data_IF_378810179540
#
_entry.id   IF_378810179540
#
_cell.length_a   1.000
_cell.length_b   1.000
_cell.length_c   1.000
_cell.angle_alpha   90.00
_cell.angle_beta   90.00
_cell.angle_gamma   90.00
#
_symmetry.space_group_name_H-M   'P 1'
#
loop_
_entity.id
_entity.type
_entity.pdbx_description
1 polymer ?
#
# COMPACT_ATOMS: atom_id res chain seq x y z
N UNK A 1 -9.69 -64.63 -63.62
CA UNK A 1 -10.63 -64.36 -62.20
C UNK A 1 -10.51 -62.94 -62.13
N UNK A 2 -11.23 -62.38 -63.14
CA UNK A 2 -12.65 -61.78 -63.26
C UNK A 2 -12.88 -60.94 -61.70
N UNK A 3 -13.36 -59.67 -61.72
CA UNK A 3 -14.16 -58.88 -60.96
C UNK A 3 -13.28 -57.35 -60.47
N UNK A 4 -13.29 -56.63 -60.93
CA UNK A 4 -14.41 -55.14 -61.29
C UNK A 4 -15.50 -54.80 -60.33
N UNK A 5 -15.34 -53.20 -60.20
CA UNK A 5 -16.45 -52.41 -58.97
C UNK A 5 -15.06 -51.55 -57.92
N UNK A 6 -15.43 -51.26 -57.79
CA UNK A 6 -15.61 -49.43 -58.46
C UNK A 6 -15.98 -48.60 -57.63
N UNK A 7 -15.69 -47.21 -57.93
CA UNK A 7 -16.79 -45.67 -57.34
C UNK A 7 -15.88 -45.25 -56.14
N UNK A 8 -15.47 -43.97 -56.03
CA UNK A 8 -15.20 -42.97 -54.97
C UNK A 8 -14.73 -41.76 -55.81
N UNK A 9 -15.75 -40.77 -55.94
CA UNK A 9 -15.51 -39.49 -56.16
C UNK A 9 -13.90 -38.64 -55.92
N UNK A 10 -13.74 -37.63 -57.24
CA UNK A 10 -13.29 -36.28 -57.28
C UNK A 10 -12.84 -35.62 -56.29
N UNK A 11 -12.48 -34.65 -56.13
CA UNK A 11 -12.37 -33.17 -56.40
C UNK A 11 -11.14 -32.54 -56.16
N UNK A 12 -10.65 -31.83 -57.37
CA UNK A 12 -9.90 -30.98 -57.63
C UNK A 12 -9.55 -29.74 -56.76
N UNK A 13 -8.82 -29.49 -55.78
CA UNK A 13 -8.06 -27.95 -55.32
C UNK A 13 -6.66 -27.52 -56.06
N UNK A 14 -7.57 -25.99 -55.97
CA UNK A 14 -6.53 -25.35 -56.99
C UNK A 14 -5.87 -24.64 -55.40
N UNK A 15 -4.75 -24.82 -55.49
CA UNK A 15 -3.66 -24.30 -54.59
C UNK A 15 -3.55 -22.64 -54.55
N UNK A 16 -4.24 -21.76 -53.95
CA UNK A 16 -3.94 -20.42 -54.16
C UNK A 16 -2.60 -20.25 -54.08
N UNK A 17 -1.60 -19.38 -54.51
CA UNK A 17 0.19 -19.12 -54.41
C UNK A 17 0.18 -18.61 -52.83
N UNK A 18 0.97 -19.09 -52.21
CA UNK A 18 1.60 -19.12 -50.74
C UNK A 18 1.51 -16.97 -50.81
N UNK A 19 0.49 -16.41 -49.92
CA UNK A 19 0.35 -15.17 -49.08
C UNK A 19 2.16 -15.38 -48.22
N UNK A 20 2.39 -14.41 -48.96
CA UNK A 20 3.76 -13.72 -48.32
C UNK A 20 3.34 -12.75 -47.20
N UNK A 21 3.33 -13.39 -45.45
CA UNK A 21 3.07 -12.51 -44.51
C UNK A 21 4.07 -11.28 -44.34
N UNK A 22 3.24 -10.25 -44.58
CA UNK A 22 4.38 -9.21 -44.21
C UNK A 22 4.62 -8.87 -43.36
N UNK A 23 5.92 -8.69 -42.46
CA UNK A 23 6.39 -8.61 -41.28
C UNK A 23 6.31 -7.04 -40.74
N UNK A 24 5.47 -7.02 -40.14
CA UNK A 24 5.28 -5.71 -39.98
C UNK A 24 6.50 -5.41 -39.02
N UNK A 25 6.88 -4.24 -38.93
CA UNK A 25 8.51 -3.87 -38.06
C UNK A 25 7.29 -3.35 -36.98
N UNK A 26 7.89 -3.37 -35.81
CA UNK A 26 7.59 -3.05 -34.89
C UNK A 26 7.35 -1.23 -35.29
N UNK A 27 6.59 -0.42 -34.57
CA UNK A 27 6.81 1.04 -34.89
C UNK A 27 7.06 1.53 -33.69
N UNK A 28 8.75 1.82 -33.94
CA UNK A 28 8.94 2.67 -32.51
C UNK A 28 8.25 3.64 -32.38
N UNK A 29 7.28 4.10 -31.04
CA UNK A 29 6.91 5.49 -30.51
C UNK A 29 8.11 6.23 -29.94
N UNK A 30 8.28 7.12 -30.50
CA UNK A 30 9.27 8.12 -30.19
C UNK A 30 8.81 9.46 -29.02
N UNK A 31 7.45 8.62 -28.53
CA UNK A 31 7.17 9.67 -27.50
C UNK A 31 7.84 10.08 -26.59
N UNK A 32 8.34 10.98 -25.35
CA UNK A 32 9.36 11.41 -24.89
C UNK A 32 8.35 10.79 -23.33
N UNK A 33 9.30 10.16 -22.66
CA UNK A 33 8.79 9.87 -21.51
C UNK A 33 8.09 10.98 -20.86
N UNK A 34 7.08 10.59 -20.25
CA UNK A 34 6.54 11.84 -19.37
C UNK A 34 7.76 12.05 -18.17
N UNK A 35 7.88 13.50 -17.87
CA UNK A 35 8.61 14.00 -17.25
C UNK A 35 8.58 13.97 -15.67
N UNK A 36 9.18 13.22 -14.64
CA UNK A 36 8.71 13.20 -13.06
C UNK A 36 8.31 14.88 -12.98
N UNK A 37 7.03 15.13 -12.34
CA UNK A 37 5.84 16.49 -11.96
C UNK A 37 7.45 16.90 -11.08
N UNK A 38 7.50 18.25 -11.26
CA UNK A 38 8.33 19.00 -10.38
C UNK A 38 8.14 18.95 -8.86
N UNK A 39 9.10 19.12 -7.80
CA UNK A 39 8.57 18.91 -6.43
C UNK A 39 8.82 17.51 -5.78
N UNK A 40 8.99 17.70 -4.42
CA UNK A 40 9.21 17.01 -3.76
C UNK A 40 9.32 15.18 -3.58
N UNK A 41 7.68 14.93 -4.08
CA UNK A 41 6.86 13.77 -4.09
C UNK A 41 6.52 13.40 -5.71
N UNK A 42 7.04 14.34 -6.88
CA UNK A 42 6.70 13.84 -8.56
C UNK A 42 5.28 13.97 -8.53
N UNK A 43 4.97 12.70 -8.85
CA UNK A 43 3.77 12.48 -9.35
C UNK A 43 2.54 11.90 -8.08
N UNK A 44 3.03 11.27 -6.62
CA UNK A 44 2.72 11.20 -6.03
C UNK A 44 1.96 12.61 -5.00
N UNK A 45 2.55 13.42 -5.45
CA UNK A 45 2.15 14.93 -4.95
C UNK A 45 0.41 15.09 -4.91
N UNK A 46 -0.40 14.38 -6.09
CA UNK A 46 -1.83 14.27 -6.19
C UNK A 46 -2.20 13.22 -6.35
N UNK A 47 -3.15 12.71 -6.22
CA UNK A 47 -3.88 11.50 -6.85
C UNK A 47 -4.30 11.45 -7.97
N UNK A 48 -4.40 12.84 -8.53
CA UNK A 48 -5.01 13.35 -10.29
C UNK A 48 -3.48 12.25 -10.76
N UNK A 49 -2.37 12.82 -10.30
CA UNK A 49 -0.93 12.11 -11.27
C UNK A 49 -0.55 10.50 -10.62
N UNK A 50 -1.53 10.60 -9.73
CA UNK A 50 -1.27 8.64 -9.24
C UNK A 50 -2.42 8.36 -9.02
N UNK A 51 -2.87 7.55 -10.11
CA UNK A 51 -4.60 7.45 -10.23
C UNK A 51 -4.63 5.58 -9.71
N UNK A 52 -3.61 5.11 -9.34
CA UNK A 52 -3.94 3.91 -9.55
C UNK A 52 -4.11 3.59 -7.86
N UNK A 53 -5.42 2.81 -7.56
CA UNK A 53 -5.69 2.24 -6.40
C UNK A 53 -4.39 1.41 -5.67
N UNK A 54 -4.34 2.31 -4.33
CA UNK A 54 -3.18 1.25 -3.50
C UNK A 54 -3.50 -0.17 -3.14
N UNK A 55 -2.86 -0.91 -2.81
CA UNK A 55 -3.10 -2.16 -2.13
C UNK A 55 -2.24 -2.72 -0.95
N UNK A 56 -3.12 -3.34 -0.59
CA UNK A 56 -2.02 -3.83 1.00
C UNK A 56 -0.58 -4.37 0.69
N UNK A 57 -0.55 -5.30 -0.70
CA UNK A 57 0.84 -6.08 -1.43
C UNK A 57 1.86 -5.26 -1.28
N UNK A 58 1.50 -4.28 -1.83
CA UNK A 58 2.33 -3.00 -2.34
C UNK A 58 2.67 -2.08 -0.92
N UNK A 59 1.97 -1.72 -0.40
CA UNK A 59 1.84 -0.82 0.51
C UNK A 59 2.93 -0.84 2.15
N UNK A 60 2.55 -2.42 2.48
CA UNK A 60 2.80 -3.10 3.57
C UNK A 60 3.44 -4.29 3.32
N UNK A 61 4.29 -4.85 1.62
CA UNK A 61 5.06 -5.92 1.25
C UNK A 61 4.43 -6.95 0.98
N UNK A 62 4.57 -8.05 0.58
CA UNK A 62 4.38 -9.54 0.45
C UNK A 62 5.10 -10.42 1.70
N UNK A 63 6.29 -9.69 2.03
CA UNK A 63 6.75 -10.68 3.61
C UNK A 63 6.39 -10.16 4.68
N UNK A 64 5.37 -11.35 5.58
CA UNK A 64 4.87 -10.92 6.59
C UNK A 64 6.14 -10.33 8.06
N UNK A 65 7.41 -10.56 7.73
CA UNK A 65 8.82 -10.56 8.62
C UNK A 65 10.31 -10.01 7.77
N UNK A 66 10.37 -8.85 8.55
CA UNK A 66 11.44 -8.40 7.99
C UNK A 66 12.60 -8.06 9.21
N UNK A 67 13.50 -7.32 8.77
CA UNK A 67 14.78 -7.20 9.70
C UNK A 67 15.50 -5.75 9.10
N UNK A 68 15.26 -4.37 9.86
CA UNK A 68 16.16 -3.15 9.95
C UNK A 68 16.42 -2.87 11.13
N UNK A 69 17.77 -2.61 10.70
CA UNK A 69 19.13 -2.11 11.76
C UNK A 69 19.12 -3.17 13.13
N UNK A 70 18.99 -4.32 12.62
CA UNK A 70 19.38 -5.40 13.34
C UNK A 70 18.09 -5.94 14.17
N UNK A 71 16.69 -4.90 13.95
CA UNK A 71 15.79 -5.28 14.90
C UNK A 71 14.58 -6.13 13.70
N UNK A 72 14.26 -6.93 14.42
CA UNK A 72 12.96 -7.71 13.66
C UNK A 72 11.22 -7.43 13.75
N UNK A 73 10.80 -7.12 12.75
CA UNK A 73 9.41 -7.08 13.15
C UNK A 73 8.50 -8.35 12.37
N UNK A 74 7.46 -8.33 12.72
CA UNK A 74 6.25 -8.81 11.88
C UNK A 74 4.67 -8.58 11.97
N UNK A 75 4.55 -8.67 10.25
CA UNK A 75 3.06 -8.26 10.37
C UNK A 75 1.80 -9.49 10.52
N UNK A 76 1.29 -8.99 10.96
CA UNK A 76 0.17 -10.14 12.18
C UNK A 76 -1.30 -9.89 11.36
N UNK A 77 -1.74 -8.70 10.65
CA UNK A 77 -3.01 -8.75 10.29
C UNK A 77 -3.00 -7.29 9.57
N UNK A 78 -3.74 -7.44 8.33
CA UNK A 78 -3.72 -6.37 7.48
C UNK A 78 -5.54 -5.93 7.41
N UNK A 79 -5.83 -5.37 7.09
CA UNK A 79 -7.08 -4.27 6.19
C UNK A 79 -6.95 -3.13 5.27
N UNK A 80 -8.11 -3.76 4.62
CA UNK A 80 -8.75 -2.56 3.50
C UNK A 80 -10.00 -1.92 4.18
N UNK A 81 -10.58 -1.46 4.53
CA UNK A 81 -11.79 -0.66 5.32
C UNK A 81 -12.63 -0.15 4.49
N UNK A 82 -14.03 -0.61 4.32
CA UNK A 82 -15.09 0.17 3.83
C UNK A 82 -14.94 1.40 3.44
N UNK A 83 -14.81 2.17 4.52
CA UNK A 83 -14.93 3.54 4.66
C UNK A 83 -13.58 4.26 5.51
N UNK A 84 -13.09 4.86 5.48
CA UNK A 84 -11.92 5.80 5.44
C UNK A 84 -12.05 6.24 6.87
N UNK A 85 -13.00 6.71 7.82
CA UNK A 85 -13.09 7.23 8.54
C UNK A 85 -13.17 5.51 9.72
N UNK A 86 -13.70 4.76 8.98
CA UNK A 86 -14.11 3.17 10.01
C UNK A 86 -12.63 2.64 10.53
N UNK A 87 -11.73 3.42 9.83
CA UNK A 87 -9.80 3.34 10.28
C UNK A 87 -9.44 4.00 11.24
N UNK A 88 -10.43 5.59 11.34
CA UNK A 88 -9.76 6.11 12.16
C UNK A 88 -10.43 6.33 14.00
N UNK A 89 -9.59 6.75 14.71
CA UNK A 89 -9.94 7.22 15.92
C UNK A 89 -10.35 8.93 16.32
N UNK A 90 -11.37 9.41 16.69
CA UNK A 90 -11.42 10.95 16.96
C UNK A 90 -12.02 11.68 16.23
N UNK A 91 -13.10 12.19 16.00
CA UNK A 91 -14.30 12.69 15.52
C UNK A 91 -13.82 13.91 14.18
N UNK A 92 -12.86 14.95 15.00
CA UNK A 92 -11.94 15.42 14.37
C UNK A 92 -10.84 15.14 12.95
N UNK A 93 -10.37 13.91 13.44
CA UNK A 93 -9.72 13.13 11.87
C UNK A 93 -10.41 12.27 11.09
N UNK A 94 -11.58 12.17 11.84
CA UNK A 94 -12.74 11.21 10.93
C UNK A 94 -12.97 12.11 9.83
N UNK A 95 -13.51 13.64 10.30
CA UNK A 95 -13.83 14.65 9.77
C UNK A 95 -13.02 15.31 8.54
N UNK A 96 -11.78 15.05 9.11
CA UNK A 96 -10.69 15.61 8.24
C UNK A 96 -10.59 15.02 6.75
N UNK A 97 -10.22 13.51 7.48
CA UNK A 97 -10.19 12.19 5.98
C UNK A 97 -11.44 12.32 5.60
N UNK A 98 -12.72 12.50 5.58
CA UNK A 98 -14.23 12.93 5.03
C UNK A 98 -14.15 14.51 3.65
N UNK A 99 -13.12 15.13 4.80
CA UNK A 99 -13.18 16.76 3.65
C UNK A 99 -11.93 16.69 2.79
N UNK A 100 -10.49 15.68 2.75
CA UNK A 100 -9.46 15.16 2.51
C UNK A 100 -10.17 14.42 1.36
N UNK A 101 -10.99 13.89 0.76
CA UNK A 101 -11.82 13.33 -0.25
C UNK A 101 -10.88 11.60 -0.16
N UNK A 102 -10.87 11.20 1.10
CA UNK A 102 -10.49 9.76 1.48
C UNK A 102 -11.18 8.60 0.64
N UNK A 103 -10.80 8.37 -0.29
CA UNK A 103 -11.26 6.99 -0.96
C UNK A 103 -10.61 5.30 -0.71
N UNK A 104 -9.85 5.74 0.05
CA UNK A 104 -9.26 4.06 0.70
C UNK A 104 -8.52 4.49 1.77
N UNK A 105 -8.70 3.59 2.77
CA UNK A 105 -8.00 3.49 3.93
C UNK A 105 -6.72 2.20 4.23
N UNK A 106 -5.85 1.59 4.40
CA UNK A 106 -5.58 0.55 4.42
C UNK A 106 -4.82 0.51 5.62
N UNK A 107 -4.27 -0.51 6.13
CA UNK A 107 -4.11 -0.96 7.72
C UNK A 107 -3.04 -2.20 7.92
N UNK A 108 -2.61 -1.91 8.32
CA UNK A 108 -1.37 -3.14 9.09
C UNK A 108 -1.26 -3.20 10.31
N UNK A 109 -1.06 -4.20 11.28
CA UNK A 109 -0.35 -4.39 12.71
C UNK A 109 0.98 -5.36 12.74
N UNK A 110 1.79 -4.79 13.39
CA UNK A 110 2.58 -5.47 13.80
C UNK A 110 3.09 -5.84 15.00
N UNK A 111 4.40 -6.73 15.17
CA UNK A 111 4.80 -6.62 16.72
C UNK A 111 6.38 -6.63 16.26
N UNK A 112 7.19 -6.95 17.36
CA UNK A 112 8.64 -6.94 17.61
C UNK A 112 8.80 -8.21 17.24
N UNK A 113 9.97 -8.85 17.25
CA UNK A 113 10.13 -10.54 17.38
C UNK A 113 10.08 -10.52 18.96
N UNK A 114 10.63 -9.63 19.76
CA UNK A 114 10.25 -10.30 21.54
C UNK A 114 9.17 -9.93 21.50
N UNK A 115 8.00 -9.30 21.26
CA UNK A 115 6.48 -8.86 21.06
C UNK A 115 6.50 -7.86 22.00
N UNK A 116 7.44 -7.38 22.49
CA UNK A 116 6.73 -6.51 23.49
C UNK A 116 6.21 -5.04 22.90
N UNK A 117 6.60 -5.05 21.66
CA UNK A 117 5.95 -3.26 21.19
C UNK A 117 5.02 -3.84 20.06
N UNK A 118 3.58 -3.88 19.87
CA UNK A 118 2.93 -3.88 19.20
C UNK A 118 2.28 -2.30 18.53
N UNK A 119 2.30 -2.39 17.09
CA UNK A 119 1.16 -1.61 16.62
C UNK A 119 0.56 -1.27 15.75
N UNK A 120 -0.29 -0.03 14.81
CA UNK A 120 -0.63 -0.63 13.78
C UNK A 120 -0.52 1.05 13.25
N UNK A 121 -0.47 0.58 11.73
CA UNK A 121 0.10 1.29 10.94
C UNK A 121 -0.89 1.80 9.47
N UNK A 122 -1.45 2.83 9.59
CA UNK A 122 -2.99 3.29 8.19
C UNK A 122 -2.21 4.28 7.50
N UNK A 123 -2.79 4.19 6.01
CA UNK A 123 -2.14 4.68 4.71
C UNK A 123 -3.52 4.87 4.18
N UNK A 124 -3.82 6.26 4.14
CA UNK A 124 -5.15 6.84 3.71
C UNK A 124 -4.77 7.78 2.49
N UNK A 125 -5.18 7.14 1.27
CA UNK A 125 -5.34 7.83 -0.15
C UNK A 125 -6.41 9.45 0.09
N UNK A 126 -6.01 10.31 -0.50
CA UNK A 126 -6.39 11.67 -0.04
C UNK A 126 -6.24 12.27 -1.85
N UNK A 127 -7.37 13.10 -2.07
CA UNK A 127 -7.12 14.37 -3.20
C UNK A 127 -6.11 14.59 -3.34
N UNK A 128 -5.22 15.56 -2.73
CA UNK A 128 -4.54 16.31 -2.82
C UNK A 128 -2.95 16.23 -1.69
N UNK A 129 -1.77 16.53 -1.97
CA UNK A 129 -0.93 16.71 -0.56
C UNK A 129 -1.23 17.57 0.23
N UNK A 130 -1.71 18.76 -0.42
CA UNK A 130 -2.67 19.80 0.47
C UNK A 130 -3.95 19.03 1.81
N UNK A 131 -4.31 18.27 0.95
CA UNK A 131 -5.84 17.80 2.12
C UNK A 131 -4.71 16.82 2.94
N UNK A 132 -3.56 16.17 2.46
CA UNK A 132 -2.97 15.44 3.46
C UNK A 132 -2.44 15.69 4.43
N UNK A 133 -2.08 17.15 4.45
CA UNK A 133 -1.48 18.05 5.09
C UNK A 133 -2.78 18.75 6.24
N UNK A 134 -3.72 18.87 5.85
CA UNK A 134 -4.59 19.17 6.68
C UNK A 134 -4.96 17.89 7.75
N UNK A 135 -5.21 16.89 7.19
CA UNK A 135 -5.71 15.69 7.91
C UNK A 135 -4.23 15.20 8.95
N UNK A 136 -2.92 15.29 8.50
CA UNK A 136 -1.87 15.45 9.54
C UNK A 136 -1.71 16.52 10.64
N UNK A 137 -2.24 17.74 10.58
CA UNK A 137 -2.34 18.60 11.24
C UNK A 137 -3.85 18.25 11.92
N UNK A 138 -4.72 17.84 11.80
CA UNK A 138 -5.89 17.16 12.69
C UNK A 138 -5.50 15.73 13.81
N UNK A 139 -4.02 15.48 13.41
CA UNK A 139 -3.83 14.30 14.26
C UNK A 139 -3.58 14.82 15.63
N UNK A 140 -3.57 13.59 16.80
CA UNK A 140 -3.44 14.42 18.05
C UNK A 140 -2.98 12.55 19.13
N UNK A 141 -3.13 12.76 20.18
CA UNK A 141 -3.33 11.49 21.16
C UNK A 141 -4.58 11.32 21.43
N UNK A 142 -5.49 11.82 20.39
CA UNK A 142 -6.95 11.30 20.71
C UNK A 142 -7.77 11.11 19.16
N UNK A 143 -6.71 11.64 18.54
CA UNK A 143 -7.16 11.66 16.94
C UNK A 143 -5.74 10.72 15.94
N UNK A 144 -6.03 9.61 15.76
CA UNK A 144 -5.35 8.92 15.39
C UNK A 144 -5.95 7.41 14.69
N UNK A 145 -4.93 6.49 14.17
CA UNK A 145 -4.93 5.51 13.50
C UNK A 145 -5.98 4.62 14.55
N UNK A 146 -7.46 3.72 13.96
CA UNK A 146 -7.82 2.94 14.87
C UNK A 146 -6.94 1.72 14.94
N UNK A 147 -6.31 1.13 16.22
CA UNK A 147 -5.98 0.02 16.44
C UNK A 147 -6.16 -0.84 15.92
N UNK A 148 -5.47 -1.97 14.92
CA UNK A 148 -6.41 -3.42 14.06
C UNK A 148 -5.88 -4.63 14.75
N UNK A 149 -6.32 -4.62 16.17
CA UNK A 149 -6.32 -6.11 16.82
C UNK A 149 -6.44 -7.30 15.67
N UNK A 150 -5.37 -7.95 16.38
CA UNK A 150 -4.91 -9.56 15.36
C UNK A 150 -5.59 -10.17 16.67
N UNK A 151 -5.65 -11.62 16.07
CA UNK A 151 -6.25 -12.97 16.89
C UNK A 151 -4.88 -13.83 16.73
N UNK A 152 -3.82 -13.43 17.25
CA UNK A 152 -2.58 -13.55 18.15
C UNK A 152 -2.70 -13.18 19.25
N UNK A 153 -1.61 -14.26 20.11
CA UNK A 153 -1.56 -14.18 21.57
C UNK A 153 -0.53 -12.73 21.62
N UNK A 154 -0.11 -12.31 21.02
CA UNK A 154 0.28 -10.88 21.16
C UNK A 154 -0.11 -9.43 20.73
N UNK A 155 -0.46 -9.70 18.89
CA UNK A 155 -1.23 -8.25 18.70
C UNK A 155 -2.74 -7.85 18.97
N UNK A 156 -3.42 -9.38 19.70
CA UNK A 156 -4.75 -9.56 20.31
C UNK A 156 -4.84 -8.19 21.07
N UNK A 157 -3.83 -7.86 21.89
CA UNK A 157 -3.55 -6.36 22.86
C UNK A 157 -3.82 -5.06 22.32
N UNK A 158 -3.76 -5.07 21.01
CA UNK A 158 -3.69 -3.24 20.17
C UNK A 158 -4.99 -3.01 20.64
N UNK A 159 -4.77 -1.20 21.42
CA UNK A 159 -6.19 -0.43 21.55
C UNK A 159 -6.38 -0.43 23.17
N UNK A 160 -5.55 -1.88 23.78
CA UNK A 160 -6.43 -1.87 25.36
C UNK A 160 -5.40 -0.45 26.22
N UNK A 161 -4.26 -0.05 25.80
CA UNK A 161 -3.58 0.28 26.46
C UNK A 161 -2.94 1.62 26.23
N UNK A 162 -1.64 2.18 26.81
CA UNK A 162 -1.20 3.67 26.41
C UNK A 162 -0.30 3.49 25.12
N UNK A 163 -0.22 4.60 24.03
CA UNK A 163 0.79 4.49 23.25
C UNK A 163 1.32 5.36 22.10
N UNK A 164 2.37 5.61 21.77
CA UNK A 164 2.64 6.49 20.83
C UNK A 164 1.88 6.72 19.59
N UNK A 165 1.06 8.22 19.42
CA UNK A 165 0.43 8.12 18.07
C UNK A 165 0.95 9.10 17.36
N UNK A 166 0.76 9.12 15.80
CA UNK A 166 1.71 10.40 15.10
C UNK A 166 0.74 9.91 13.60
N UNK A 167 0.47 11.11 13.20
CA UNK A 167 -0.15 11.20 11.67
C UNK A 167 1.26 12.28 11.08
N UNK A 168 1.94 11.67 10.00
CA UNK A 168 2.35 12.36 8.79
C UNK A 168 2.04 12.21 7.49
N UNK A 169 2.60 12.81 6.40
CA UNK A 169 2.31 13.11 5.37
C UNK A 169 3.60 12.26 4.28
N UNK A 170 2.70 11.66 2.45
CA UNK A 170 4.06 11.45 2.48
C UNK A 170 3.24 11.80 0.67
N UNK A 171 3.84 12.73 0.49
CA UNK A 171 2.28 12.77 -1.44
C UNK A 171 0.81 13.58 -0.74
N UNK A 172 0.15 12.74 -1.29
CA UNK A 172 -1.23 13.02 -0.97
C UNK A 172 -1.93 11.95 -0.33
N UNK A 173 -1.11 11.15 0.46
CA UNK A 173 -1.22 9.95 1.57
C UNK A 173 -0.59 10.81 3.15
N UNK A 174 -1.64 10.35 3.81
CA UNK A 174 -1.29 10.34 4.98
C UNK A 174 -1.54 9.11 5.76
N UNK A 175 -0.46 9.07 6.51
CA UNK A 175 0.17 8.07 7.34
C UNK A 175 -0.01 8.54 9.09
N UNK A 176 -1.05 7.21 9.29
CA UNK A 176 -1.57 7.10 10.47
C UNK A 176 -0.72 6.23 11.50
N UNK A 177 0.04 6.18 12.44
CA UNK A 177 0.31 5.07 13.44
C UNK A 177 -0.32 5.15 14.97
N UNK A 178 -0.10 4.11 15.55
CA UNK A 178 -0.38 3.52 16.50
C UNK A 178 0.50 2.88 17.24
N UNK A 179 1.08 3.13 18.43
CA UNK A 179 2.31 1.94 19.00
C UNK A 179 2.59 2.02 20.03
N UNK A 180 2.10 0.52 21.32
CA UNK A 180 2.17 0.69 22.56
C UNK A 180 3.33 -0.40 22.88
N UNK A 181 3.20 -0.93 24.22
CA UNK A 181 3.93 -1.61 25.18
C UNK A 181 2.63 -2.77 24.88
N UNK A 182 2.56 -4.10 24.49
CA UNK A 182 2.14 -4.77 24.78
C UNK A 182 1.29 -5.55 25.98
N UNK A 183 1.85 -5.03 27.11
CA UNK A 183 1.14 -5.19 28.44
C UNK A 183 0.21 -3.91 28.53
N UNK A 184 -0.11 -3.11 27.88
CA UNK A 184 -0.70 -1.64 27.41
C UNK A 184 0.00 -0.61 28.64
N UNK A 185 0.78 -0.75 29.40
CA UNK A 185 1.71 0.36 30.19
C UNK A 185 1.89 1.06 29.31
N UNK A 186 1.87 2.24 30.02
CA UNK A 186 2.50 3.77 29.47
C UNK A 186 3.95 3.80 29.29
N UNK A 187 4.75 3.63 28.04
CA UNK A 187 6.39 3.48 27.90
C UNK A 187 7.07 4.88 28.98
N UNK A 188 7.93 4.38 29.80
CA UNK A 188 8.53 4.32 30.01
C UNK A 188 9.86 5.57 28.82
N UNK A 189 10.85 6.25 29.13
CA UNK A 189 11.92 7.05 28.14
C UNK A 189 12.40 5.43 27.35
N UNK A 190 12.57 4.54 27.92
CA UNK A 190 13.28 3.04 26.79
C UNK A 190 12.59 2.29 25.88
N UNK A 191 11.03 2.54 26.65
CA UNK A 191 9.91 2.01 25.82
C UNK A 191 9.57 3.34 24.92
N UNK A 192 9.71 4.46 24.71
CA UNK A 192 9.53 5.76 24.01
C UNK A 192 10.44 5.56 23.00
N UNK A 193 11.49 5.36 23.46
CA UNK A 193 12.62 5.08 22.55
C UNK A 193 12.41 3.40 21.61
N UNK A 194 12.03 2.92 21.70
CA UNK A 194 11.94 1.43 21.13
C UNK A 194 10.87 1.67 20.27
N UNK A 195 9.43 2.18 20.74
CA UNK A 195 8.30 2.58 20.10
C UNK A 195 8.79 3.71 18.95
N UNK A 196 9.22 4.57 19.17
CA UNK A 196 9.86 5.68 17.62
C UNK A 196 10.86 4.50 16.99
N UNK A 197 11.60 3.63 17.02
CA UNK A 197 12.44 3.01 16.55
C UNK A 197 11.44 2.21 15.42
N UNK A 198 10.22 1.61 16.63
CA UNK A 198 9.52 0.75 15.39
C UNK A 198 8.96 1.21 14.56
N UNK A 199 8.12 2.58 15.01
CA UNK A 199 7.67 3.63 14.20
C UNK A 199 8.05 3.77 12.71
N UNK A 200 9.29 4.20 12.77
CA UNK A 200 10.26 4.31 12.30
C UNK A 200 10.78 3.25 11.14
N UNK A 201 11.25 2.27 11.91
CA UNK A 201 12.06 0.75 10.86
C UNK A 201 10.60 0.74 10.23
N UNK A 202 9.20 0.25 10.63
CA UNK A 202 8.33 -0.01 10.07
C UNK A 202 7.90 0.75 8.76
N UNK A 203 7.51 1.26 9.19
CA UNK A 203 7.43 2.94 8.00
C UNK A 203 8.35 2.88 6.74
N UNK A 204 9.49 3.36 7.04
CA UNK A 204 10.35 3.14 6.28
C UNK A 204 10.60 1.88 5.46
N UNK A 205 10.52 0.53 6.38
CA UNK A 205 10.74 -0.55 4.91
C UNK A 205 9.60 -1.10 4.40
N UNK A 206 8.55 -0.25 4.74
CA UNK A 206 6.84 -1.09 3.80
C UNK A 206 6.78 0.27 3.35
N UNK A 207 6.19 1.37 3.84
CA UNK A 207 5.46 2.44 3.75
C UNK A 207 6.02 3.67 2.54
N UNK A 208 7.25 3.83 2.78
CA UNK A 208 7.75 4.82 2.38
C UNK A 208 8.68 4.27 1.18
N UNK A 209 9.05 3.15 1.54
CA UNK A 209 9.81 2.31 0.01
C UNK A 209 8.30 2.35 -1.40
N UNK A 210 7.62 1.83 -0.58
CA UNK A 210 6.25 1.87 -2.13
C UNK A 210 5.50 3.24 -2.35
N UNK A 211 5.63 4.21 -1.18
CA UNK A 211 5.48 5.99 -1.77
C UNK A 211 6.57 5.91 -2.63
N UNK A 212 7.65 5.89 -2.16
CA UNK A 212 9.16 6.18 -2.74
C UNK A 212 8.94 5.82 -4.64
N UNK A 213 8.32 4.84 -4.96
CA UNK A 213 8.52 4.00 -5.93
C UNK A 213 7.22 5.39 -6.53
N UNK A 214 6.03 5.20 -6.15
CA UNK A 214 4.69 5.92 -6.89
C UNK A 214 5.10 7.72 -6.43
N UNK A 215 6.83 7.99 -5.85
CA UNK A 215 6.75 9.64 -6.30
C UNK A 215 7.49 9.57 -8.01
N UNK A 216 8.09 8.69 -8.50
CA UNK A 216 9.07 8.33 -9.13
C UNK A 216 8.15 7.97 -10.96
N UNK A 217 7.12 7.01 -10.50
CA UNK A 217 7.02 6.87 -11.62
C UNK A 217 5.43 6.46 -11.45
N UNK A 218 4.95 7.60 -10.57
CA UNK A 218 2.66 7.02 -10.54
C UNK A 218 2.48 5.84 -10.53
N UNK A 219 2.92 5.03 -10.28
CA UNK A 219 2.04 3.56 -10.15
C UNK A 219 2.89 2.81 -9.29
N UNK A 220 2.22 1.69 -8.74
CA UNK A 220 3.09 1.02 -8.02
C UNK A 220 3.83 -0.26 -8.50
N UNK A 221 4.72 -0.37 -7.88
CA UNK A 221 6.40 -0.58 -7.38
C UNK A 221 5.11 -2.72 -8.08
N UNK A 222 5.99 -3.54 -9.50
CA UNK A 222 5.87 -4.22 -9.52
C UNK A 222 6.10 -5.72 -8.76
#
# INVERSE_FOLDING_TARGET
MLGLLGGGLALMWNADPPVTAETETPRQTSAPLPSVPPGKFGFATNRSTDPEPITVKEVFGKKKKFTVSGRSYEMTITSKDKKCNDGALGDTLQKALKSAKCNQFLRASFRDKAGKVIGTVGVANLSTGKNASKVAKAGNTKNYVKPLAGKDTVTKFLGSGSGGARVSTYGHFAILVWFQNKDGTKPDSKGSKRIAEAINDITKATVFTALDNRSLTGNPAS
#
